data_IF_019523769734
#
_entry.id   IF_019523769734
#
_cell.length_a   1.000
_cell.length_b   1.000
_cell.length_c   1.000
_cell.angle_alpha   90.00
_cell.angle_beta   90.00
_cell.angle_gamma   90.00
#
_symmetry.space_group_name_H-M   'P 1'
#
loop_
_entity.id
_entity.type
_entity.pdbx_description
1 polymer ?
#
# COMPACT_ATOMS: atom_id res chain seq x y z
N UNK A 1 19.52 20.62 0.40
CA UNK A 1 18.61 19.74 0.21
C UNK A 1 18.28 18.39 0.26
N UNK A 2 16.37 18.85 0.58
CA UNK A 2 16.00 17.88 1.28
C UNK A 2 16.46 16.19 0.41
N UNK A 3 16.31 15.53 0.76
CA UNK A 3 16.93 14.26 -0.07
C UNK A 3 15.07 13.90 -0.23
N UNK A 4 14.79 13.98 -1.50
CA UNK A 4 13.49 13.82 -1.95
C UNK A 4 12.93 12.50 -3.07
N UNK A 5 13.69 11.57 -2.37
CA UNK A 5 13.65 10.36 -2.98
C UNK A 5 12.75 9.52 -2.53
N UNK A 6 11.45 9.41 -3.41
CA UNK A 6 10.16 8.63 -2.85
C UNK A 6 10.08 7.34 -3.62
N UNK A 7 9.43 6.80 -3.51
CA UNK A 7 8.73 5.04 -3.72
C UNK A 7 7.16 4.86 -4.03
N UNK A 8 7.29 4.53 -5.22
CA UNK A 8 6.33 3.70 -5.35
C UNK A 8 5.78 3.07 -6.28
N UNK A 9 4.80 1.82 -6.30
CA UNK A 9 4.55 0.71 -7.48
C UNK A 9 3.51 0.66 -6.87
N UNK A 10 3.27 -0.57 -8.25
CA UNK A 10 1.25 -1.34 -8.32
C UNK A 10 1.80 -2.77 -8.56
N UNK A 11 0.86 -3.60 -7.84
CA UNK A 11 1.31 -4.69 -7.94
C UNK A 11 2.96 -5.24 -7.71
N UNK A 12 3.84 -6.02 -8.46
CA UNK A 12 5.08 -6.44 -7.79
C UNK A 12 5.80 -5.13 -8.11
N UNK A 13 5.51 -4.17 -8.71
CA UNK A 13 5.66 -2.47 -8.02
C UNK A 13 5.83 -2.42 -6.81
N UNK A 14 4.44 -2.68 -6.04
CA UNK A 14 4.43 -2.63 -4.81
C UNK A 14 5.00 -3.26 -4.08
N UNK A 15 5.68 -4.87 -4.43
CA UNK A 15 6.38 -5.68 -3.52
C UNK A 15 7.75 -4.62 -3.84
N UNK A 16 7.97 -4.62 -4.62
CA UNK A 16 9.56 -3.66 -4.80
C UNK A 16 10.14 -2.70 -3.93
N UNK A 17 8.46 -1.70 -4.14
CA UNK A 17 8.59 -0.66 -3.00
C UNK A 17 8.39 -1.24 -1.92
N UNK A 18 8.22 -2.03 -1.19
CA UNK A 18 8.87 -2.53 0.04
C UNK A 18 9.86 -3.10 0.26
N UNK A 19 10.70 -3.48 -0.62
CA UNK A 19 11.97 -3.71 -0.73
C UNK A 19 12.69 -2.88 -0.34
N UNK A 20 12.33 -1.60 -1.16
CA UNK A 20 12.66 -0.13 -1.24
C UNK A 20 12.76 0.09 0.70
N UNK A 21 11.48 0.25 1.35
CA UNK A 21 11.49 0.41 2.72
C UNK A 21 12.00 -0.72 3.52
N UNK A 22 12.83 -2.08 3.36
CA UNK A 22 13.00 -2.74 4.37
C UNK A 22 14.46 -2.85 4.07
N UNK A 23 15.41 -2.53 2.98
CA UNK A 23 16.75 -2.66 2.52
C UNK A 23 17.48 -1.18 2.33
N UNK A 24 16.65 -0.15 2.15
CA UNK A 24 16.55 1.39 1.91
C UNK A 24 16.61 2.25 2.17
N UNK A 25 15.20 2.20 3.75
CA UNK A 25 14.73 3.21 4.43
C UNK A 25 15.96 5.04 4.22
N UNK A 26 16.66 4.35 4.40
CA UNK A 26 18.16 5.23 4.84
C UNK A 26 18.24 5.99 3.46
N UNK A 27 17.64 6.01 2.27
CA UNK A 27 17.95 6.46 1.40
C UNK A 27 17.14 7.10 0.95
N UNK A 28 15.48 6.87 1.45
CA UNK A 28 14.14 7.45 0.91
C UNK A 28 13.77 7.80 1.57
N UNK A 29 12.63 8.99 1.45
CA UNK A 29 11.72 9.93 2.32
C UNK A 29 10.52 9.00 3.10
N UNK A 30 10.08 8.40 1.88
CA UNK A 30 8.58 8.04 1.69
C UNK A 30 8.57 7.32 0.93
N UNK A 31 7.22 5.96 0.73
CA UNK A 31 6.86 4.82 0.39
C UNK A 31 5.40 5.27 -0.10
N UNK A 32 4.74 4.60 -1.18
CA UNK A 32 3.28 4.73 -1.39
C UNK A 32 3.02 3.27 -2.56
N UNK A 33 3.36 2.42 -1.70
CA UNK A 33 2.93 0.64 -2.55
C UNK A 33 1.42 0.72 -2.37
N UNK A 34 0.74 -0.18 -3.86
CA UNK A 34 -0.07 -0.77 -3.60
C UNK A 34 -1.11 -2.21 -4.31
N UNK A 35 -1.71 -3.16 -4.13
CA UNK A 35 -1.72 -3.74 -4.40
C UNK A 35 -0.75 -5.52 -4.21
N UNK A 36 0.16 -4.74 -3.28
CA UNK A 36 0.86 -5.96 -2.45
C UNK A 36 0.92 -5.92 -0.96
N UNK A 37 1.27 -6.83 -0.52
CA UNK A 37 2.11 -6.99 0.94
C UNK A 37 2.91 -6.67 0.96
N UNK A 38 3.91 -6.11 2.28
CA UNK A 38 5.39 -6.43 2.56
C UNK A 38 5.50 -8.07 2.53
N UNK A 39 5.85 -8.94 2.06
CA UNK A 39 6.42 -10.37 2.17
C UNK A 39 6.66 -11.10 0.27
N UNK A 40 6.93 -12.28 0.89
CA UNK A 40 6.65 -13.25 -0.11
C UNK A 40 5.62 -13.90 -0.44
N UNK A 41 5.42 -14.03 -1.90
CA UNK A 41 4.05 -14.93 -2.32
C UNK A 41 4.31 -16.52 -2.31
N UNK A 42 3.51 -17.21 -0.98
CA UNK A 42 3.31 -18.77 -0.77
C UNK A 42 2.96 -19.60 -1.32
N UNK A 43 2.08 -19.41 -2.69
CA UNK A 43 1.65 -19.96 -3.71
C UNK A 43 1.23 -19.34 -4.96
N UNK A 44 2.36 -19.25 -6.38
CA UNK A 44 2.45 -18.51 -7.08
C UNK A 44 1.24 -19.25 -8.29
N UNK A 45 0.64 -20.32 -8.03
CA UNK A 45 -0.24 -20.98 -9.01
C UNK A 45 -1.49 -20.81 -8.51
N UNK A 46 -2.00 -20.29 -7.19
CA UNK A 46 -3.18 -20.17 -6.56
C UNK A 46 -3.13 -18.63 -6.44
N UNK A 47 -4.59 -18.50 -7.36
CA UNK A 47 -4.74 -16.90 -7.36
C UNK A 47 -6.49 -16.76 -5.97
N UNK A 48 -6.58 -15.91 -5.65
CA UNK A 48 -5.72 -14.99 -5.03
C UNK A 48 -4.57 -15.56 -4.65
N UNK A 49 -2.95 -14.81 -4.37
CA UNK A 49 -2.30 -15.37 -4.19
C UNK A 49 -1.75 -14.65 -2.45
N UNK A 50 -1.02 -15.51 -1.90
CA UNK A 50 -0.97 -15.24 -0.09
C UNK A 50 0.28 -14.96 -0.10
N UNK A 51 0.19 -13.95 0.51
CA UNK A 51 1.51 -13.69 1.32
C UNK A 51 2.25 -13.60 2.75
N UNK A 52 3.25 -14.04 2.85
CA UNK A 52 3.87 -14.89 3.80
C UNK A 52 4.58 -12.85 3.90
N UNK A 53 4.37 -12.44 5.55
CA UNK A 53 4.80 -11.01 5.81
C UNK A 53 6.79 -11.12 5.91
N UNK A 54 7.24 -10.37 5.35
CA UNK A 54 8.86 -9.88 6.03
C UNK A 54 9.18 -10.22 7.87
N UNK A 55 9.59 -11.51 7.99
CA UNK A 55 10.03 -11.45 9.49
C UNK A 55 11.13 -10.44 10.13
N UNK A 56 11.94 -9.47 9.08
CA UNK A 56 12.93 -8.67 9.56
C UNK A 56 12.95 -7.43 8.39
N UNK A 57 11.78 -6.68 8.18
CA UNK A 57 11.85 -5.98 7.24
C UNK A 57 11.91 -4.50 8.00
N UNK A 58 11.03 -4.60 9.01
CA UNK A 58 10.58 -3.42 9.54
C UNK A 58 11.37 -2.98 10.88
N UNK A 59 12.47 -3.34 11.60
CA UNK A 59 13.37 -2.71 12.26
C UNK A 59 14.27 -2.19 12.04
N UNK A 60 14.24 -1.55 10.92
CA UNK A 60 15.50 -0.57 10.95
C UNK A 60 15.13 0.86 10.85
N UNK A 61 15.62 1.97 10.20
CA UNK A 61 14.46 3.41 9.88
C UNK A 61 13.57 2.99 9.77
N UNK A 62 12.44 3.85 10.24
CA UNK A 62 11.37 4.66 9.62
C UNK A 62 11.15 5.50 8.99
N UNK A 63 10.09 5.37 8.27
CA UNK A 63 9.91 6.34 6.73
C UNK A 63 8.19 6.29 6.78
N UNK A 64 7.88 7.60 6.67
CA UNK A 64 6.67 7.65 6.51
C UNK A 64 6.05 6.94 5.00
N UNK A 65 4.50 5.73 5.00
CA UNK A 65 4.07 5.25 3.94
C UNK A 65 3.04 5.18 4.00
N UNK A 66 2.63 5.67 2.83
CA UNK A 66 0.86 5.68 2.35
C UNK A 66 0.72 4.24 1.46
N UNK A 67 0.16 3.18 2.31
CA UNK A 67 -0.06 1.82 1.58
C UNK A 67 -1.78 1.85 1.01
N UNK A 68 -2.19 1.09 0.04
CA UNK A 68 -3.27 0.88 -0.60
C UNK A 68 -4.05 -0.48 -1.11
N UNK A 69 -4.74 -0.93 -0.69
CA UNK A 69 -5.13 -2.28 -1.18
C UNK A 69 -6.53 -2.66 -1.05
N UNK A 70 -6.94 -3.20 -2.41
CA UNK A 70 -8.51 -3.55 -2.47
C UNK A 70 -8.74 -4.67 -2.01
N UNK A 71 -9.93 -4.58 -0.95
CA UNK A 71 -10.36 -5.26 0.28
C UNK A 71 -11.07 -6.99 -0.74
N UNK A 72 -11.37 -6.59 -2.15
CA UNK A 72 -11.96 -7.12 -3.17
C UNK A 72 -10.90 -8.19 -3.92
N UNK A 73 -9.51 -7.76 -4.07
CA UNK A 73 -8.33 -7.77 -4.69
C UNK A 73 -8.10 -9.52 -4.78
N UNK A 74 -8.58 -10.10 -6.26
CA UNK A 74 -9.21 -10.72 -6.60
C UNK A 74 -7.30 -11.81 -7.21
N UNK A 75 -6.31 -11.07 -7.46
CA UNK A 75 -4.85 -11.48 -7.49
C UNK A 75 -3.82 -11.77 -6.13
N UNK A 76 -3.87 -10.57 -5.26
CA UNK A 76 -3.07 -10.61 -4.52
C UNK A 76 -4.36 -10.65 -2.97
N UNK A 77 -4.32 -11.33 -2.23
CA UNK A 77 -5.26 -11.56 -1.25
C UNK A 77 -5.27 -10.68 -0.32
N UNK A 78 -6.80 -9.76 0.01
CA UNK A 78 -6.44 -8.41 1.40
C UNK A 78 -6.08 -9.16 2.59
N UNK A 79 -5.71 -10.11 2.77
CA UNK A 79 -4.88 -10.82 4.04
C UNK A 79 -3.65 -10.30 4.45
N UNK A 80 -3.25 -10.27 3.07
CA UNK A 80 -1.60 -10.02 3.25
C UNK A 80 -1.46 -8.46 3.36
N UNK A 81 -2.14 -7.88 2.89
CA UNK A 81 -2.32 -6.09 3.32
C UNK A 81 -2.44 -6.16 5.09
N UNK A 82 -3.51 -6.77 5.52
CA UNK A 82 -4.07 -6.86 6.82
C UNK A 82 -2.49 -7.20 7.88
N UNK A 83 -1.97 -8.22 7.45
CA UNK A 83 -1.09 -8.68 7.88
C UNK A 83 0.90 -7.84 7.90
N UNK A 84 0.53 -7.28 7.05
CA UNK A 84 1.54 -6.16 6.40
C UNK A 84 1.30 -5.18 7.36
N UNK A 85 0.08 -4.49 7.29
CA UNK A 85 -0.29 -3.14 8.88
C UNK A 85 -0.25 -3.69 9.57
N UNK A 86 -0.42 -4.92 10.14
CA UNK A 86 0.03 -5.10 11.60
C UNK A 86 0.89 -5.65 11.76
N UNK A 87 2.52 -6.18 11.00
CA UNK A 87 3.54 -6.31 11.53
C UNK A 87 4.09 -4.77 11.40
N UNK A 88 3.84 -3.95 10.43
CA UNK A 88 4.62 -2.74 10.75
C UNK A 88 3.95 -1.78 11.92
N UNK A 89 2.98 -2.15 12.30
CA UNK A 89 2.79 -1.35 13.59
C UNK A 89 3.25 -2.00 14.81
N UNK A 90 3.08 -3.02 14.85
CA UNK A 90 4.04 -3.75 16.12
C UNK A 90 5.24 -3.38 15.78
N UNK A 91 6.00 -3.19 14.46
CA UNK A 91 7.57 -3.42 14.32
C UNK A 91 8.16 -2.15 14.85
N UNK A 92 7.14 -0.73 14.32
CA UNK A 92 7.73 0.38 14.67
C UNK A 92 6.92 0.90 15.92
N UNK A 93 6.00 0.47 16.85
CA UNK A 93 5.22 0.94 17.55
C UNK A 93 4.50 1.99 17.70
N UNK A 94 3.53 1.95 16.38
CA UNK A 94 2.51 2.80 15.89
C UNK A 94 1.20 2.93 17.36
N UNK A 95 1.29 3.36 18.35
CA UNK A 95 0.02 2.82 19.50
C UNK A 95 -0.62 4.09 18.92
N UNK A 96 -0.38 5.51 18.17
CA UNK A 96 -1.90 5.84 17.84
C UNK A 96 -2.53 5.79 16.62
N UNK A 97 -4.01 5.58 16.63
CA UNK A 97 -4.40 5.03 15.69
C UNK A 97 -6.00 6.18 15.26
N UNK A 98 -6.08 6.79 14.33
CA UNK A 98 -6.89 7.43 13.72
C UNK A 98 -7.80 7.29 12.52
N UNK A 99 -8.74 6.92 12.04
CA UNK A 99 -9.74 6.74 11.24
C UNK A 99 -10.17 8.27 10.55
N UNK A 100 -9.50 8.39 9.56
CA UNK A 100 -9.44 9.49 8.91
C UNK A 100 -10.52 9.62 7.70
N UNK A 101 -10.94 8.38 7.47
CA UNK A 101 -12.24 8.52 6.86
C UNK A 101 -12.82 7.31 6.70
N UNK A 102 -14.36 6.65 6.31
CA UNK A 102 -14.87 5.63 6.49
C UNK A 102 -16.14 6.02 5.88
N UNK A 103 -16.25 5.06 4.80
CA UNK A 103 -17.83 5.06 4.28
C UNK A 103 -17.93 3.79 3.69
N UNK A 104 -18.47 2.87 2.94
CA UNK A 104 -19.20 1.90 2.59
C UNK A 104 -18.09 1.59 1.68
N UNK A 105 -17.58 2.69 0.76
CA UNK A 105 -16.46 2.26 -0.38
C UNK A 105 -15.15 2.08 -0.13
N UNK A 106 -14.72 3.69 0.89
CA UNK A 106 -13.36 3.08 1.57
C UNK A 106 -13.26 3.06 2.80
N UNK A 107 -11.90 3.21 3.32
CA UNK A 107 -11.93 3.41 4.71
C UNK A 107 -9.97 4.11 4.50
N UNK A 108 -9.91 5.00 5.63
CA UNK A 108 -8.38 5.58 5.69
C UNK A 108 -8.11 5.31 7.19
N UNK A 109 -7.09 4.73 7.54
CA UNK A 109 -6.65 4.65 8.84
C UNK A 109 -5.08 5.37 8.85
N UNK A 110 -4.80 6.10 9.70
CA UNK A 110 -3.47 6.81 10.23
C UNK A 110 -3.25 6.14 11.53
N UNK A 111 -1.74 5.67 11.48
CA UNK A 111 -1.26 5.45 12.60
C UNK A 111 0.15 6.17 12.70
N UNK A 112 0.29 6.18 14.46
CA UNK A 112 1.59 7.43 14.58
C UNK A 112 1.94 6.56 15.40
N UNK A 113 3.77 6.98 16.01
CA UNK A 113 4.58 7.16 17.17
C UNK A 113 4.57 8.32 17.83
N UNK A 114 5.52 8.03 18.83
CA UNK A 114 6.02 9.03 19.30
C UNK A 114 6.99 9.41 18.89
N UNK A 115 7.85 9.19 17.51
CA UNK A 115 8.55 10.10 16.93
C UNK A 115 8.23 10.93 15.99
N UNK A 116 6.84 10.58 15.48
CA UNK A 116 6.29 11.49 14.98
C UNK A 116 5.87 10.47 13.08
N UNK A 117 6.72 9.70 12.80
CA UNK A 117 6.56 8.36 11.73
C UNK A 117 4.83 8.39 11.82
N UNK A 118 4.74 8.17 10.42
CA UNK A 118 3.25 8.30 9.44
C UNK A 118 3.12 7.27 8.57
N UNK A 119 2.12 6.14 9.03
CA UNK A 119 1.84 5.11 8.15
C UNK A 119 0.00 5.41 7.55
N UNK A 120 -0.34 5.36 6.98
CA UNK A 120 -1.32 5.36 6.67
C UNK A 120 -1.78 4.04 5.92
N UNK A 121 -3.01 3.22 5.75
CA UNK A 121 -3.64 2.25 5.31
C UNK A 121 -5.14 2.75 4.44
N UNK A 122 -5.18 2.48 3.06
CA UNK A 122 -6.74 2.58 2.63
C UNK A 122 -6.32 1.55 2.01
N UNK A 123 -8.10 0.93 2.59
CA UNK A 123 -8.70 0.09 1.96
C UNK A 123 -9.88 0.58 1.25
N UNK A 124 -10.20 -0.08 0.17
CA UNK A 124 -11.09 0.04 -0.76
C UNK A 124 -12.06 -1.10 -1.08
N UNK A 125 -13.09 -0.96 -1.86
CA UNK A 125 -13.94 -1.94 -2.37
C UNK A 125 -14.62 -2.03 -4.28
N UNK A 126 -13.85 -1.04 -4.43
CA UNK A 126 -14.02 -0.67 -6.11
C UNK A 126 -13.05 -1.93 -6.55
N UNK A 127 -14.08 -2.31 -7.87
CA UNK A 127 -13.02 -3.24 -8.42
C UNK A 127 -13.16 -2.57 -10.21
N UNK A 128 -11.81 -3.26 -10.99
CA UNK A 128 -11.89 -3.09 -12.41
C UNK A 128 -13.49 -3.43 -12.93
N UNK A 129 -13.67 -2.59 -14.12
CA UNK A 129 -14.81 -2.88 -14.59
C UNK A 129 -14.40 -3.41 -16.07
N UNK A 130 -13.40 -3.76 -16.07
CA UNK A 130 -13.27 -4.30 -17.85
C UNK A 130 -11.99 -5.47 -17.93
N UNK A 131 -11.95 -5.91 -17.13
CA UNK A 131 -11.07 -7.60 -17.23
C UNK A 131 -11.83 -9.12 -17.44
N UNK A 132 -11.87 -9.29 -18.63
CA UNK A 132 -11.58 -10.62 -18.85
C UNK A 132 -10.72 -11.26 -18.27
N UNK A 133 -11.15 -12.42 -17.86
CA UNK A 133 -9.80 -13.53 -16.46
C UNK A 133 -8.69 -13.38 -17.72
N UNK A 134 -7.81 -12.74 -16.80
CA UNK A 134 -6.49 -13.13 -17.02
C UNK A 134 -5.89 -14.85 -16.67
N UNK A 135 -4.68 -14.86 -16.51
CA UNK A 135 -4.05 -16.42 -16.13
C UNK A 135 -3.86 -16.30 -14.73
N UNK A 136 -3.93 -15.43 -14.41
CA UNK A 136 -3.61 -15.02 -12.55
C UNK A 136 -4.98 -14.93 -12.27
N UNK A 137 -6.01 -15.05 -12.67
CA UNK A 137 -7.51 -14.29 -12.01
C UNK A 137 -7.86 -13.23 -12.23
N UNK A 138 -9.25 -12.78 -12.23
CA UNK A 138 -9.78 -11.71 -12.10
C UNK A 138 -9.72 -10.79 -11.67
N UNK A 139 -8.88 -9.41 -12.24
CA UNK A 139 -8.28 -7.92 -10.96
C UNK A 139 -9.25 -7.68 -10.44
N UNK A 140 -10.20 -8.41 -10.26
CA UNK A 140 -11.51 -7.39 -9.02
C UNK A 140 -10.12 -7.26 -7.67
N UNK A 141 -10.94 -5.70 -7.60
CA UNK A 141 -10.13 -4.96 -6.61
C UNK A 141 -8.61 -5.12 -6.55
N UNK A 142 -8.00 -5.05 -7.72
CA UNK A 142 -6.49 -5.17 -7.86
C UNK A 142 -6.85 -3.76 -8.72
N UNK A 143 -6.85 -3.06 -8.48
CA UNK A 143 -6.66 -1.37 -9.38
C UNK A 143 -6.28 -0.28 -9.19
N UNK A 144 -6.25 0.77 -9.63
CA UNK A 144 -6.22 2.19 -9.14
C UNK A 144 -7.59 3.28 -9.06
N UNK A 145 -7.57 3.39 -7.80
CA UNK A 145 -8.89 4.15 -7.83
C UNK A 145 -8.57 5.62 -8.36
N UNK A 146 -9.97 6.29 -9.00
CA UNK A 146 -9.40 7.41 -9.74
C UNK A 146 -9.41 7.02 -11.23
N UNK A 147 -8.96 6.25 -11.83
CA UNK A 147 -8.23 5.65 -13.14
C UNK A 147 -9.61 5.21 -14.06
N UNK A 148 -9.59 5.14 -15.14
CA UNK A 148 -11.09 4.40 -15.93
C UNK A 148 -10.30 3.51 -16.99
N UNK A 149 -8.93 3.09 -16.91
CA UNK A 149 -8.60 2.44 -17.82
C UNK A 149 -8.14 0.76 -17.46
N UNK A 150 -7.99 -0.24 -17.69
CA UNK A 150 -8.34 -1.50 -17.74
C UNK A 150 -6.89 -1.87 -16.15
N UNK A 151 -6.29 -0.90 -16.14
CA UNK A 151 -5.92 -1.23 -14.40
C UNK A 151 -6.74 -0.04 -13.44
N UNK A 152 -7.63 0.59 -13.97
CA UNK A 152 -8.01 1.77 -13.23
C UNK A 152 -9.93 0.56 -12.28
N UNK A 153 -10.18 1.32 -10.99
CA UNK A 153 -11.16 1.12 -10.44
C UNK A 153 -12.07 1.86 -10.94
N UNK A 154 -12.05 2.68 -11.86
CA UNK A 154 -13.10 3.74 -12.09
C UNK A 154 -12.39 5.28 -12.26
N UNK A 155 -13.13 6.05 -13.17
CA UNK A 155 -12.63 7.43 -13.11
C UNK A 155 -13.32 7.90 -12.29
N UNK A 156 -14.51 8.16 -11.85
CA UNK A 156 -15.27 8.95 -10.59
C UNK A 156 -15.33 8.42 -9.43
N UNK A 157 -14.38 7.64 -8.99
CA UNK A 157 -14.15 7.30 -7.48
C UNK A 157 -13.84 8.37 -6.72
N UNK A 158 -14.59 8.68 -5.36
CA UNK A 158 -14.47 10.14 -4.83
C UNK A 158 -12.50 10.15 -4.29
N UNK A 159 -11.78 8.84 -4.06
CA UNK A 159 -10.58 8.85 -4.15
C UNK A 159 -9.26 8.66 -5.61
N UNK A 160 -8.30 9.34 -5.66
CA UNK A 160 -7.73 9.24 -7.12
C UNK A 160 -6.19 8.78 -6.09
N UNK A 161 -5.84 7.82 -6.64
CA UNK A 161 -4.58 7.25 -6.07
C UNK A 161 -3.73 8.21 -6.48
N UNK A 162 -3.49 8.72 -7.62
CA UNK A 162 -1.79 9.39 -8.74
C UNK A 162 -2.03 10.74 -7.56
N UNK A 163 -3.28 11.54 -7.31
CA UNK A 163 -3.23 12.72 -6.50
C UNK A 163 -3.10 12.82 -5.26
N UNK A 164 -3.20 11.66 -4.73
CA UNK A 164 -3.07 11.17 -3.41
C UNK A 164 -1.50 10.96 -2.99
N UNK A 165 -0.90 10.11 -3.52
CA UNK A 165 0.59 9.94 -3.60
C UNK A 165 1.53 10.96 -3.82
N UNK A 166 1.29 11.70 -5.12
CA UNK A 166 1.99 12.96 -4.81
C UNK A 166 1.37 14.22 -3.89
N UNK A 167 0.33 13.95 -3.47
CA UNK A 167 0.28 14.63 -1.87
C UNK A 167 1.22 14.57 -1.07
N UNK A 168 0.88 13.16 -0.34
CA UNK A 168 1.38 12.25 0.29
C UNK A 168 3.05 12.85 0.11
N UNK A 169 4.02 12.53 -0.90
CA UNK A 169 5.52 12.79 -1.30
C UNK A 169 5.98 14.67 -1.18
N UNK A 170 4.63 14.97 -1.21
CA UNK A 170 5.13 16.39 -1.41
C UNK A 170 5.00 16.64 0.54
N UNK A 171 3.91 16.36 1.03
CA UNK A 171 3.99 16.62 2.78
C UNK A 171 4.63 15.33 3.46
N UNK A 172 5.26 14.51 2.90
CA UNK A 172 7.00 13.86 3.87
C UNK A 172 7.80 13.86 2.85
N UNK A 173 8.28 14.97 2.68
CA UNK A 173 9.78 14.79 2.69
C UNK A 173 10.69 14.33 3.50
N UNK A 174 12.02 13.81 3.48
CA UNK A 174 13.17 13.54 4.03
C UNK A 174 13.64 14.75 5.35
N UNK A 175 13.55 14.04 6.44
CA UNK A 175 14.10 15.26 7.34
C UNK A 175 15.25 15.03 7.41
N UNK A 176 16.04 16.20 8.22
CA UNK A 176 17.52 16.55 8.26
C UNK A 176 18.06 15.59 8.96
#
# INVERSE_FOLDING_TARGET
MDERVHVTGFSQGSWMSWRFVCDYAEHIASAAPIGFGAGMPVDLLKAPVRIKVFDNCFKGKQIDVLYAHGKRDGLVHYVGALKTVKKIQEDWNLTNVEVLFKDEDYQRVRFTNSQGTVFEFISYNWISKGSNSSFLGKPEGHCFPGVGNYLGCGRNNPFHWGDEVVKFFLEHPKKP
#
